data_IF_330327861711
#
_entry.id   IF_330327861711
#
_cell.length_a   1.000
_cell.length_b   1.000
_cell.length_c   1.000
_cell.angle_alpha   90.00
_cell.angle_beta   90.00
_cell.angle_gamma   90.00
#
_symmetry.space_group_name_H-M   'P 1'
#
loop_
_entity.id
_entity.type
_entity.pdbx_description
1 polymer ?
#
# COMPACT_ATOMS: atom_id res chain seq x y z
N UNK A 1 -4.36 26.69 -17.96
CA UNK A 1 -4.31 25.59 -18.65
C UNK A 1 -5.75 24.65 -18.16
N UNK A 2 -6.04 23.89 -19.42
CA UNK A 2 -7.06 23.04 -19.80
C UNK A 2 -6.80 21.91 -19.21
N UNK A 3 -7.32 20.99 -18.31
CA UNK A 3 -6.99 19.56 -17.61
C UNK A 3 -8.21 18.76 -18.24
N UNK A 4 -7.74 17.44 -18.45
CA UNK A 4 -8.76 16.35 -19.01
C UNK A 4 -9.96 16.59 -17.99
N UNK A 5 -10.24 16.63 -16.78
CA UNK A 5 -10.93 16.83 -15.92
C UNK A 5 -12.47 18.06 -16.29
N UNK A 6 -12.08 18.96 -17.11
CA UNK A 6 -12.84 20.21 -17.43
C UNK A 6 -13.22 20.17 -18.91
N UNK A 7 -13.06 19.49 -19.92
CA UNK A 7 -13.50 18.81 -20.79
C UNK A 7 -14.68 17.99 -20.64
N UNK A 8 -14.70 17.04 -19.46
CA UNK A 8 -15.58 15.94 -19.25
C UNK A 8 -16.84 16.37 -18.55
N UNK A 9 -17.50 17.44 -18.68
CA UNK A 9 -18.41 18.18 -18.07
C UNK A 9 -19.35 17.75 -18.96
N UNK A 10 -19.50 17.99 -20.42
CA UNK A 10 -20.17 17.81 -21.47
C UNK A 10 -20.38 16.73 -22.30
N UNK A 11 -19.76 15.57 -22.03
CA UNK A 11 -18.87 14.63 -22.73
C UNK A 11 -20.11 13.23 -22.52
N UNK A 12 -20.49 12.47 -23.07
CA UNK A 12 -21.06 11.35 -22.89
C UNK A 12 -20.08 10.26 -22.93
N UNK A 13 -20.53 9.04 -22.38
CA UNK A 13 -19.79 8.08 -21.78
C UNK A 13 -19.45 7.43 -23.55
N UNK A 14 -20.50 7.04 -24.19
CA UNK A 14 -20.53 6.20 -25.49
C UNK A 14 -19.91 6.66 -26.39
N UNK A 15 -19.30 8.31 -26.58
CA UNK A 15 -18.76 9.02 -27.86
C UNK A 15 -17.36 9.47 -27.12
N UNK A 16 -17.37 9.20 -25.72
CA UNK A 16 -15.57 8.64 -25.36
C UNK A 16 -15.19 7.18 -25.77
N UNK A 17 -16.01 6.64 -25.37
CA UNK A 17 -15.55 5.20 -25.97
C UNK A 17 -14.93 5.08 -27.54
N UNK A 18 -16.09 5.86 -28.38
CA UNK A 18 -15.89 5.46 -29.94
C UNK A 18 -14.71 6.48 -29.82
N UNK A 19 -14.78 7.65 -29.78
CA UNK A 19 -13.25 8.09 -29.90
C UNK A 19 -11.91 7.87 -29.33
N UNK A 20 -11.69 7.26 -28.67
CA UNK A 20 -10.81 5.80 -28.29
C UNK A 20 -10.62 4.74 -29.29
N UNK A 21 -11.58 3.95 -29.31
CA UNK A 21 -11.70 3.45 -30.41
C UNK A 21 -11.40 3.59 -32.17
N UNK A 22 -11.62 5.11 -32.30
CA UNK A 22 -11.26 5.64 -33.56
C UNK A 22 -9.94 6.29 -33.13
N UNK A 23 -8.94 6.41 -32.19
CA UNK A 23 -7.96 7.03 -31.90
C UNK A 23 -6.58 5.77 -31.64
N UNK A 24 -7.44 4.51 -31.22
CA UNK A 24 -6.55 3.57 -31.34
C UNK A 24 -6.61 2.64 -33.06
N UNK A 25 -7.46 2.67 -33.33
CA UNK A 25 -7.71 2.26 -35.01
C UNK A 25 -6.77 3.10 -35.71
N UNK A 26 -6.15 4.30 -35.75
CA UNK A 26 -5.63 5.59 -36.43
C UNK A 26 -4.03 5.35 -36.28
N UNK A 27 -4.01 4.42 -35.21
CA UNK A 27 -2.52 4.66 -34.08
C UNK A 27 -0.94 4.54 -35.05
N UNK A 28 -1.26 3.86 -35.94
CA UNK A 28 -0.57 3.21 -37.40
C UNK A 28 -0.14 4.28 -37.96
N UNK A 29 -1.17 5.50 -38.82
CA UNK A 29 -1.31 5.91 -39.71
C UNK A 29 -0.78 7.58 -39.23
N UNK A 30 -1.19 7.52 -37.87
CA UNK A 30 -0.95 8.91 -37.20
C UNK A 30 0.73 8.81 -36.83
N UNK A 31 1.36 9.95 -37.31
CA UNK A 31 3.11 10.58 -36.79
C UNK A 31 3.14 10.01 -35.25
N UNK A 32 4.25 9.59 -34.94
CA UNK A 32 4.41 8.86 -33.60
C UNK A 32 4.18 10.09 -32.58
N UNK A 33 3.49 9.06 -31.62
CA UNK A 33 2.83 10.39 -30.74
C UNK A 33 3.82 9.64 -29.27
N UNK A 34 4.12 10.95 -28.32
CA UNK A 34 4.55 10.35 -27.18
C UNK A 34 3.88 11.28 -25.96
N UNK A 35 4.04 10.64 -24.84
CA UNK A 35 3.15 11.09 -23.58
C UNK A 35 4.83 11.31 -22.51
N UNK A 36 4.76 12.30 -22.23
CA UNK A 36 5.76 13.15 -20.99
C UNK A 36 5.44 13.01 -19.83
N UNK A 37 5.85 11.99 -18.95
CA UNK A 37 5.81 12.09 -17.65
C UNK A 37 6.74 12.74 -17.14
N UNK A 38 8.03 13.49 -17.15
CA UNK A 38 8.65 14.14 -16.93
C UNK A 38 10.01 14.68 -17.94
N UNK A 39 10.45 15.59 -17.42
CA UNK A 39 11.57 16.52 -18.57
C UNK A 39 12.32 15.67 -19.39
N UNK A 40 12.62 14.30 -18.75
CA UNK A 40 13.57 13.28 -19.08
C UNK A 40 12.59 12.13 -19.57
N UNK A 41 11.63 11.80 -19.57
CA UNK A 41 10.81 10.83 -19.27
C UNK A 41 9.76 10.57 -20.69
N UNK A 42 10.06 9.69 -21.35
CA UNK A 42 8.57 10.01 -22.82
C UNK A 42 8.94 8.59 -23.44
N UNK A 43 7.44 8.81 -23.31
CA UNK A 43 6.83 6.74 -23.26
C UNK A 43 6.19 7.15 -24.95
N UNK A 44 6.72 6.66 -26.17
CA UNK A 44 6.25 6.46 -27.23
C UNK A 44 4.77 5.40 -27.44
N UNK A 45 3.67 6.44 -27.49
CA UNK A 45 2.25 5.75 -27.96
C UNK A 45 2.29 4.53 -28.82
N UNK A 46 1.78 3.62 -28.60
CA UNK A 46 1.52 2.59 -29.95
C UNK A 46 1.07 1.27 -29.52
N UNK A 47 0.79 0.40 -30.50
CA UNK A 47 -0.76 -0.45 -30.49
C UNK A 47 -0.33 -1.81 -29.44
N UNK A 48 0.85 -1.54 -29.27
CA UNK A 48 1.74 -2.83 -28.10
C UNK A 48 1.50 -1.98 -27.08
N UNK A 49 1.48 -1.10 -26.31
CA UNK A 49 1.08 -0.51 -24.88
C UNK A 49 -0.03 0.45 -24.75
N UNK A 50 -1.17 0.45 -25.43
CA UNK A 50 -2.84 0.79 -25.18
C UNK A 50 -3.62 -0.48 -25.26
N UNK A 51 -4.43 -0.11 -24.16
CA UNK A 51 -5.35 -1.45 -24.09
C UNK A 51 -6.74 -0.65 -23.43
N UNK A 52 -7.38 -1.67 -24.06
CA UNK A 52 -8.85 -1.22 -22.97
C UNK A 52 -9.16 -1.56 -21.62
N UNK A 53 -9.23 -0.77 -20.59
CA UNK A 53 -9.69 -1.10 -19.10
C UNK A 53 -10.92 -0.65 -18.66
N UNK A 54 -11.68 -1.59 -17.94
CA UNK A 54 -12.69 -1.06 -17.71
C UNK A 54 -13.02 -0.15 -16.23
N UNK A 55 -13.85 1.01 -16.79
CA UNK A 55 -14.12 2.07 -15.59
C UNK A 55 -14.50 1.39 -14.26
N UNK A 56 -15.55 0.49 -14.16
CA UNK A 56 -16.45 0.37 -13.10
C UNK A 56 -15.98 -1.38 -12.56
N UNK A 57 -14.37 -1.43 -12.77
CA UNK A 57 -14.15 -2.93 -11.78
C UNK A 57 -14.53 -3.81 -12.92
N UNK A 58 -15.76 -4.84 -12.88
CA UNK A 58 -15.82 -5.96 -13.80
C UNK A 58 -16.69 -5.60 -14.82
N UNK A 59 -17.56 -5.05 -14.81
CA UNK A 59 -18.15 -4.34 -15.63
C UNK A 59 -17.11 -3.53 -16.82
N UNK A 60 -17.39 -4.66 -18.27
CA UNK A 60 -16.89 -4.26 -19.25
C UNK A 60 -17.66 -3.46 -20.36
N UNK A 61 -19.15 -3.08 -19.83
CA UNK A 61 -19.72 -2.14 -21.03
C UNK A 61 -19.49 -1.04 -20.89
N UNK A 62 -18.57 -0.48 -19.98
CA UNK A 62 -17.69 1.06 -20.07
C UNK A 62 -16.22 0.85 -19.88
N UNK A 63 -15.49 1.05 -20.48
CA UNK A 63 -14.19 1.25 -20.88
C UNK A 63 -13.65 2.47 -21.05
N UNK A 64 -12.05 2.43 -19.71
CA UNK A 64 -11.28 3.68 -21.09
C UNK A 64 -10.17 3.20 -21.57
N UNK A 65 -9.44 3.63 -22.75
CA UNK A 65 -8.28 3.42 -23.42
C UNK A 65 -7.08 4.02 -22.14
N UNK A 66 -6.14 2.94 -22.25
CA UNK A 66 -5.07 3.18 -21.33
C UNK A 66 -3.65 3.22 -21.69
N UNK A 67 -3.01 3.55 -21.45
CA UNK A 67 -1.49 3.64 -22.25
C UNK A 67 -0.58 3.10 -20.79
N UNK A 68 0.12 1.78 -20.66
CA UNK A 68 0.89 0.96 -19.80
C UNK A 68 2.41 1.70 -20.30
N UNK A 69 2.75 1.47 -18.89
CA UNK A 69 4.33 1.70 -19.16
C UNK A 69 4.81 0.73 -20.01
N UNK A 70 6.46 1.00 -20.49
CA UNK A 70 7.00 -0.20 -21.65
C UNK A 70 7.73 -0.85 -20.54
N UNK A 71 7.98 -1.07 -19.12
CA UNK A 71 8.68 -1.55 -18.78
C UNK A 71 7.81 -2.41 -17.82
N UNK A 72 6.56 -2.38 -17.21
CA UNK A 72 5.86 -3.57 -16.97
C UNK A 72 4.23 -3.25 -16.94
N UNK A 73 3.83 -4.45 -17.82
CA UNK A 73 2.51 -3.71 -18.13
C UNK A 73 1.34 -4.14 -17.69
N UNK A 74 1.23 -3.95 -16.51
CA UNK A 74 0.42 -3.32 -15.20
C UNK A 74 0.28 -2.55 -14.69
N UNK A 75 1.32 -1.13 -15.51
CA UNK A 75 1.11 0.34 -14.31
C UNK A 75 0.78 0.64 -16.08
N UNK A 76 -0.55 1.40 -15.62
CA UNK A 76 -0.93 2.49 -16.01
C UNK A 76 -0.21 3.88 -16.12
N UNK A 77 0.27 4.14 -17.22
CA UNK A 77 0.76 5.95 -17.42
C UNK A 77 -0.04 7.18 -17.74
N UNK A 78 -0.81 6.62 -18.43
CA UNK A 78 -1.23 7.44 -18.77
C UNK A 78 -3.39 7.24 -19.52
N UNK A 79 -3.99 7.40 -19.62
CA UNK A 79 -4.86 7.78 -20.30
C UNK A 79 -5.75 8.49 -21.41
N UNK A 80 -6.50 8.03 -22.24
CA UNK A 80 -6.99 8.72 -23.87
C UNK A 80 -8.07 9.54 -23.11
N UNK A 81 -7.93 10.99 -23.33
CA UNK A 81 -9.17 12.42 -23.20
C UNK A 81 -8.86 12.98 -24.59
N UNK A 82 -9.68 13.11 -24.95
CA UNK A 82 -10.24 14.37 -25.67
C UNK A 82 -9.26 14.46 -27.01
N UNK A 83 -8.94 13.15 -27.80
CA UNK A 83 -7.87 13.55 -28.76
C UNK A 83 -6.52 12.97 -28.69
N UNK A 84 -6.15 12.69 -27.13
CA UNK A 84 -4.61 12.49 -27.24
C UNK A 84 -4.44 11.63 -25.50
N UNK A 85 -3.62 11.30 -25.51
CA UNK A 85 -3.03 10.10 -24.24
C UNK A 85 -2.43 11.52 -23.21
N UNK A 86 -3.30 11.12 -21.63
CA UNK A 86 -2.79 12.33 -21.21
C UNK A 86 -2.03 11.61 -19.73
N UNK A 87 -1.33 11.67 -19.47
CA UNK A 87 -0.52 11.64 -18.07
C UNK A 87 -1.52 11.43 -16.85
N UNK A 88 -1.32 10.55 -15.90
CA UNK A 88 -1.87 10.35 -14.86
C UNK A 88 -2.42 11.06 -13.71
N UNK A 89 -0.89 11.62 -13.63
CA UNK A 89 -1.50 13.24 -12.92
C UNK A 89 -2.10 14.26 -13.54
N UNK A 90 -2.34 14.78 -14.61
CA UNK A 90 -2.45 15.55 -15.09
C UNK A 90 -4.70 15.02 -15.39
N UNK A 91 -4.96 13.95 -15.34
CA UNK A 91 -6.20 13.47 -14.85
C UNK A 91 -7.10 13.91 -13.37
N UNK A 92 -5.90 14.06 -12.80
CA UNK A 92 -6.26 14.85 -11.23
C UNK A 92 -6.34 15.87 -10.70
N UNK A 93 -6.03 16.64 -12.08
CA UNK A 93 -6.37 18.30 -11.82
C UNK A 93 -7.43 18.70 -12.44
N UNK A 94 -7.88 19.97 -12.07
CA UNK A 94 -8.41 20.96 -12.76
C UNK A 94 -8.24 22.37 -12.94
N UNK A 95 -8.69 23.35 -14.18
CA UNK A 95 -7.96 24.82 -13.95
C UNK A 95 -8.31 25.45 -12.68
N UNK A 96 -9.45 24.95 -12.00
CA UNK A 96 -10.09 25.76 -10.95
C UNK A 96 -9.39 25.21 -9.81
N UNK A 97 -8.61 26.46 -9.50
CA UNK A 97 -7.90 26.55 -8.64
C UNK A 97 -8.67 26.59 -7.11
N UNK A 98 -9.95 27.01 -7.18
CA UNK A 98 -10.67 27.40 -5.64
C UNK A 98 -11.59 26.09 -5.74
N UNK A 99 -11.32 24.83 -6.53
CA UNK A 99 -12.29 23.64 -6.49
C UNK A 99 -11.16 22.75 -5.13
N UNK A 100 -11.45 23.03 -3.65
CA UNK A 100 -11.02 22.59 -2.60
C UNK A 100 -11.96 21.78 -1.57
N UNK A 101 -11.69 20.81 -0.83
CA UNK A 101 -12.28 19.89 0.21
C UNK A 101 -13.16 18.53 -0.51
N UNK A 102 -14.03 18.57 -0.18
CA UNK A 102 -15.04 17.17 0.01
C UNK A 102 -15.85 17.32 -0.81
N UNK A 103 -15.55 16.70 -2.64
CA UNK A 103 -16.93 17.24 -3.13
C UNK A 103 -17.19 15.78 -3.54
N UNK A 104 -19.10 15.49 -4.34
CA UNK A 104 -19.32 14.36 -4.34
C UNK A 104 -19.07 14.18 -5.60
N UNK A 105 -18.99 12.68 -5.97
CA UNK A 105 -19.01 12.03 -7.70
C UNK A 105 -20.27 12.36 -8.83
N UNK A 106 -20.46 12.39 -9.01
CA UNK A 106 -21.55 13.54 -9.98
C UNK A 106 -21.58 12.65 -11.17
N UNK A 107 -20.42 13.67 -11.91
CA UNK A 107 -20.13 13.84 -13.19
C UNK A 107 -19.22 12.41 -13.58
N UNK A 108 -19.61 12.00 -15.32
CA UNK A 108 -18.45 11.33 -15.68
C UNK A 108 -16.53 11.08 -15.32
N UNK A 109 -16.69 12.56 -15.66
CA UNK A 109 -15.55 13.62 -15.01
C UNK A 109 -14.77 13.11 -13.76
N UNK A 110 -15.94 13.21 -12.82
CA UNK A 110 -15.65 12.75 -11.31
C UNK A 110 -15.17 11.45 -11.11
N UNK A 111 -15.87 10.45 -11.87
CA UNK A 111 -16.51 9.01 -11.99
C UNK A 111 -14.11 8.62 -12.38
N UNK A 112 -14.16 9.31 -13.82
CA UNK A 112 -12.53 9.07 -13.97
C UNK A 112 -11.20 9.41 -13.00
N UNK A 113 -11.73 10.71 -12.55
CA UNK A 113 -10.92 10.96 -11.34
C UNK A 113 -11.02 10.01 -10.21
N UNK A 114 -12.21 9.50 -10.25
CA UNK A 114 -12.08 8.40 -8.71
C UNK A 114 -11.56 7.01 -9.28
N UNK A 115 -11.75 6.49 -10.25
CA UNK A 115 -10.77 5.38 -11.09
C UNK A 115 -9.36 5.37 -10.97
N UNK A 116 -8.87 6.61 -11.65
CA UNK A 116 -7.71 6.89 -11.48
C UNK A 116 -6.31 6.50 -9.89
N UNK A 117 -7.63 7.80 -9.00
CA UNK A 117 -7.35 7.03 -7.38
C UNK A 117 -7.53 6.01 -7.30
N UNK A 118 -8.21 5.37 -7.05
CA UNK A 118 -8.36 3.90 -6.37
C UNK A 118 -7.83 2.99 -7.56
N UNK A 119 -7.51 2.91 -8.63
CA UNK A 119 -7.23 1.65 -9.47
C UNK A 119 -6.15 2.52 -9.96
N UNK A 120 -4.95 3.20 -9.83
CA UNK A 120 -4.11 3.45 -10.36
C UNK A 120 -3.32 3.74 -9.05
N UNK A 121 -3.43 5.35 -8.93
CA UNK A 121 -2.56 5.95 -7.66
C UNK A 121 -2.55 5.17 -6.49
N UNK A 122 -3.80 4.68 -6.08
CA UNK A 122 -3.59 3.89 -4.33
C UNK A 122 -3.19 2.32 -5.02
N UNK A 123 -3.50 1.77 -5.84
CA UNK A 123 -2.33 0.83 -5.93
C UNK A 123 -0.96 0.65 -6.39
N UNK A 124 -0.37 1.62 -6.68
CA UNK A 124 0.41 1.92 -6.71
C UNK A 124 1.75 2.69 -5.28
N UNK A 125 0.46 3.36 -4.46
CA UNK A 125 1.27 3.44 -3.20
C UNK A 125 0.53 2.58 -1.66
N UNK A 126 0.05 1.59 -2.27
CA UNK A 126 -0.23 0.94 -1.24
C UNK A 126 1.00 -0.30 -1.01
N UNK A 127 0.96 -0.52 0.43
CA UNK A 127 2.03 -1.50 0.99
C UNK A 127 1.42 -3.15 0.20
N UNK A 128 2.18 -3.75 0.60
CA UNK A 128 2.15 -6.03 0.36
C UNK A 128 1.17 -6.39 1.04
N UNK A 129 1.00 -5.40 2.61
CA UNK A 129 0.35 -6.00 3.36
C UNK A 129 -1.06 -5.31 3.19
N UNK A 130 -1.53 -4.31 2.25
CA UNK A 130 -2.54 -3.81 2.42
C UNK A 130 -3.73 -4.37 1.49
N UNK A 131 -5.29 -4.08 2.29
CA UNK A 131 -6.48 -4.76 1.67
C UNK A 131 -6.52 -4.34 0.50
N UNK A 132 -6.92 -5.37 -0.43
CA UNK A 132 -7.05 -4.96 -1.21
C UNK A 132 -8.67 -4.32 -1.82
N UNK A 133 -8.75 -2.98 -2.05
CA UNK A 133 -9.89 -2.22 -2.40
C UNK A 133 -10.48 -2.95 -3.79
N UNK A 134 -11.77 -3.39 -3.46
CA UNK A 134 -12.60 -3.35 -4.90
C UNK A 134 -13.02 -2.09 -5.85
N UNK A 135 -12.60 -1.36 -6.94
CA UNK A 135 -12.82 -0.82 -7.90
C UNK A 135 -14.52 -0.18 -7.77
N UNK A 136 -14.73 0.72 -7.72
CA UNK A 136 -15.92 1.40 -7.29
C UNK A 136 -17.43 0.96 -8.24
N UNK A 137 -18.42 0.88 -8.43
CA UNK A 137 -18.93 0.60 -9.07
C UNK A 137 -20.36 2.26 -9.70
N UNK A 138 -20.80 1.85 -10.70
CA UNK A 138 -20.75 3.33 -11.29
C UNK A 138 -21.40 4.11 -10.60
N UNK A 139 -22.61 3.32 -9.97
CA UNK A 139 -23.82 4.44 -8.74
C UNK A 139 -22.64 4.11 -7.81
N UNK A 140 -21.80 3.97 -7.39
CA UNK A 140 -21.36 4.30 -6.02
C UNK A 140 -21.24 5.39 -5.06
N UNK A 141 -21.37 5.74 -4.22
CA UNK A 141 -21.58 6.91 -3.52
C UNK A 141 -20.15 6.96 -2.87
N UNK A 142 -19.46 8.39 -3.46
CA UNK A 142 -17.93 8.78 -3.23
C UNK A 142 -18.00 9.81 -3.18
N UNK A 143 -16.66 10.94 -2.72
CA UNK A 143 -16.82 11.84 -2.95
C UNK A 143 -14.78 11.87 -2.78
N UNK A 144 -14.55 13.15 -3.68
CA UNK A 144 -12.87 13.05 -4.06
C UNK A 144 -12.54 14.38 -3.37
N UNK A 145 -11.55 14.29 -2.58
CA UNK A 145 -11.11 15.46 -1.66
C UNK A 145 -10.05 16.32 -2.49
N UNK A 146 -10.19 17.41 -2.60
CA UNK A 146 -9.48 18.38 -3.86
C UNK A 146 -9.05 19.32 -3.07
N UNK A 147 -8.30 19.58 -3.33
CA UNK A 147 -6.76 20.91 -2.77
C UNK A 147 -6.37 21.83 -3.42
N UNK A 148 -6.42 22.75 -3.79
CA UNK A 148 -5.89 24.18 -4.54
C UNK A 148 -6.04 23.33 -6.48
N UNK A 149 -7.26 22.74 -6.73
CA UNK A 149 -7.54 22.49 -7.94
C UNK A 149 -6.50 20.46 -8.38
N UNK A 150 -6.06 19.99 -7.15
CA UNK A 150 -5.84 18.71 -7.15
C UNK A 150 -6.53 17.72 -6.35
N UNK A 151 -6.90 16.29 -6.98
CA UNK A 151 -7.14 15.09 -6.79
C UNK A 151 -6.28 14.67 -5.84
N UNK A 152 -6.45 14.95 -4.69
CA UNK A 152 -5.73 13.93 -3.31
C UNK A 152 -5.60 13.10 -2.51
N UNK A 153 -7.28 12.50 -3.14
CA UNK A 153 -7.78 11.39 -2.19
C UNK A 153 -9.24 11.25 -2.10
N UNK A 154 -9.62 10.53 -1.65
CA UNK A 154 -11.41 10.01 -2.35
C UNK A 154 -11.86 9.54 -1.08
N UNK A 155 -12.93 9.40 -0.80
CA UNK A 155 -14.07 7.78 0.24
C UNK A 155 -14.85 7.66 -0.80
N UNK A 156 -15.45 6.01 -0.52
CA UNK A 156 -16.15 5.72 -1.10
C UNK A 156 -17.08 5.20 -0.26
N UNK A 157 -18.46 4.97 -0.24
CA UNK A 157 -19.23 4.75 0.78
C UNK A 157 -20.61 3.68 0.55
N UNK A 158 -21.02 2.95 0.99
CA UNK A 158 -22.34 2.22 1.23
C UNK A 158 -23.02 2.30 1.85
N UNK A 159 -24.29 2.99 1.29
CA UNK A 159 -25.39 3.34 1.69
C UNK A 159 -26.48 2.30 2.56
N UNK A 160 -26.56 2.30 3.68
CA UNK A 160 -27.83 1.27 4.15
C UNK A 160 -28.39 0.71 3.22
N UNK A 161 -28.88 -0.32 3.07
CA UNK A 161 -29.90 -0.97 2.28
C UNK A 161 -29.21 -1.17 0.69
N UNK A 162 -27.65 -0.80 1.01
CA UNK A 162 -26.96 -1.18 -0.88
C UNK A 162 -26.82 -2.63 -0.49
N UNK A 163 -27.24 -3.60 -2.23
CA UNK A 163 -26.66 -4.34 -2.01
C UNK A 163 -24.58 -4.81 -1.49
N UNK A 164 -24.83 -5.68 -0.81
CA UNK A 164 -23.12 -6.36 -0.65
C UNK A 164 -22.86 -6.95 -1.93
N UNK A 165 -22.06 -6.43 -3.03
CA UNK A 165 -21.49 -7.56 -3.27
C UNK A 165 -20.65 -8.78 -3.11
N UNK A 166 -20.22 -8.84 -1.99
CA UNK A 166 -19.67 -10.09 -1.85
C UNK A 166 -20.60 -11.13 -1.17
N UNK A 167 -21.70 -10.84 -0.94
CA UNK A 167 -22.86 -11.59 0.05
C UNK A 167 -24.45 -11.15 -1.42
N UNK A 168 -24.21 -11.52 -2.25
CA UNK A 168 -25.10 -10.87 -3.66
C UNK A 168 -26.74 -11.16 -3.47
N UNK A 169 -26.96 -11.86 -1.87
CA UNK A 169 -28.15 -12.00 -1.07
C UNK A 169 -28.71 -11.08 0.19
N UNK A 170 -27.94 -10.08 0.39
CA UNK A 170 -27.70 -9.18 1.78
C UNK A 170 -26.98 -8.13 1.11
N UNK A 171 -28.29 -7.57 2.20
CA UNK A 171 -27.74 -5.69 1.98
C UNK A 171 -26.98 -4.99 3.22
N UNK A 172 -26.48 -4.10 3.23
CA UNK A 172 -25.84 -3.34 4.24
C UNK A 172 -26.66 -3.09 5.13
N UNK A 173 -26.93 -2.84 6.43
CA UNK A 173 -27.87 -2.42 7.79
C UNK A 173 -27.28 -1.31 8.14
N UNK A 174 -26.13 -0.69 7.67
CA UNK A 174 -26.01 0.69 8.04
C UNK A 174 -24.77 1.36 7.25
N UNK A 175 -25.07 2.43 6.74
CA UNK A 175 -23.86 2.82 5.97
C UNK A 175 -22.54 2.81 6.73
N UNK A 176 -22.30 2.52 5.51
CA UNK A 176 -20.55 2.32 5.87
C UNK A 176 -19.53 2.72 4.76
N UNK A 177 -18.72 3.23 5.45
CA UNK A 177 -17.35 3.66 4.50
C UNK A 177 -16.30 2.74 4.35
N UNK A 178 -16.36 2.55 2.72
CA UNK A 178 -15.76 1.32 1.99
C UNK A 178 -14.17 1.51 1.67
N UNK A 179 -13.93 2.90 1.70
CA UNK A 179 -12.52 3.11 1.55
C UNK A 179 -12.05 4.81 1.89
N UNK A 180 -11.02 5.16 2.44
CA UNK A 180 -10.39 6.20 2.49
C UNK A 180 -9.05 5.97 2.22
N UNK A 181 -8.54 6.79 0.86
CA UNK A 181 -7.20 7.02 0.51
C UNK A 181 -7.40 8.62 0.76
N UNK A 182 -5.78 8.79 0.95
CA UNK A 182 -5.07 10.27 0.61
C UNK A 182 -3.69 9.73 -0.01
N UNK A 183 -3.70 10.55 -0.96
CA UNK A 183 -2.05 10.35 -1.50
C UNK A 183 -1.01 10.74 -0.95
N UNK A 184 0.06 9.72 -0.84
CA UNK A 184 1.32 10.07 0.03
C UNK A 184 1.98 11.09 -0.24
N UNK A 185 1.99 12.03 -0.35
CA UNK A 185 2.59 13.48 -0.63
C UNK A 185 1.93 14.02 0.37
N UNK A 186 0.26 13.97 0.39
CA UNK A 186 -0.51 14.69 1.31
C UNK A 186 -0.77 14.27 2.69
N UNK A 187 -0.50 12.95 2.93
CA UNK A 187 -0.59 12.26 4.32
C UNK A 187 0.29 13.46 5.19
N UNK A 188 0.00 12.97 6.95
CA UNK A 188 0.29 13.90 8.01
C UNK A 188 0.02 14.97 8.15
N UNK A 189 -0.67 15.78 7.22
CA UNK A 189 -1.20 16.91 6.90
C UNK A 189 -2.69 17.45 7.57
N UNK A 190 -3.05 16.56 8.32
CA UNK A 190 -4.41 16.58 9.06
C UNK A 190 -5.86 16.20 7.79
N UNK A 191 -5.89 15.48 6.23
CA UNK A 191 -6.48 16.08 6.11
C UNK A 191 -7.56 14.68 6.04
N UNK A 192 -6.53 13.67 6.53
CA UNK A 192 -7.31 12.52 7.24
C UNK A 192 -8.89 12.71 8.03
N UNK A 193 -8.11 12.97 9.00
CA UNK A 193 -8.64 13.42 10.07
C UNK A 193 -9.94 14.29 9.69
N UNK A 194 -9.52 15.84 9.35
CA UNK A 194 -10.89 16.84 8.77
C UNK A 194 -12.25 16.14 8.00
N UNK A 195 -11.21 14.85 7.16
CA UNK A 195 -12.47 14.49 6.65
C UNK A 195 -13.62 13.96 7.34
N UNK A 196 -12.89 12.88 8.20
CA UNK A 196 -13.69 12.19 9.17
C UNK A 196 -14.58 13.32 9.74
N UNK A 197 -14.19 14.17 10.22
CA UNK A 197 -15.27 15.32 11.04
C UNK A 197 -16.75 15.40 10.10
N UNK A 198 -16.27 16.07 8.80
CA UNK A 198 -17.51 16.26 7.69
C UNK A 198 -18.14 14.82 7.44
N UNK A 199 -17.75 13.57 7.40
CA UNK A 199 -18.55 12.90 6.73
C UNK A 199 -19.61 12.09 7.63
N UNK A 200 -19.12 12.54 9.10
CA UNK A 200 -19.86 12.02 10.43
C UNK A 200 -20.97 10.51 10.32
N UNK A 201 -19.66 9.43 9.60
CA UNK A 201 -20.20 8.15 9.33
C UNK A 201 -19.17 7.44 10.51
N UNK A 202 -19.36 6.77 10.87
CA UNK A 202 -18.71 6.13 12.48
C UNK A 202 -18.63 4.39 12.10
N UNK A 203 -18.75 3.62 10.76
CA UNK A 203 -18.35 3.05 10.65
C UNK A 203 -17.66 2.55 9.12
N UNK A 204 -16.81 1.48 9.58
CA UNK A 204 -15.81 1.65 8.57
C UNK A 204 -15.14 0.12 8.29
N UNK A 205 -15.19 -0.18 6.79
CA UNK A 205 -15.31 -1.57 6.74
C UNK A 205 -13.73 -2.20 6.22
N UNK A 206 -13.00 -1.47 6.53
CA UNK A 206 -11.45 -2.33 6.78
C UNK A 206 -10.38 -1.23 7.27
N UNK A 207 -9.45 -1.10 8.39
CA UNK A 207 -8.34 0.27 8.36
C UNK A 207 -7.54 -0.63 8.47
N UNK A 208 -6.48 0.00 6.87
CA UNK A 208 -5.15 0.09 7.21
C UNK A 208 -4.13 0.15 8.53
N UNK A 209 -2.95 0.20 8.06
CA UNK A 209 -2.37 0.38 9.42
C UNK A 209 -2.11 1.95 9.50
N UNK A 210 -2.19 2.29 8.42
CA UNK A 210 -1.70 3.75 8.53
C UNK A 210 -3.25 4.25 8.92
N UNK A 211 -4.06 3.74 8.55
CA UNK A 211 -5.66 4.56 9.22
C UNK A 211 -5.83 4.34 10.86
N UNK A 212 -5.64 3.06 11.13
CA UNK A 212 -5.35 2.87 12.33
C UNK A 212 -4.15 4.27 13.10
N UNK A 213 -2.87 5.30 12.74
CA UNK A 213 -2.72 5.93 13.37
C UNK A 213 -3.53 7.34 13.30
N UNK A 214 -4.08 7.33 11.76
CA UNK A 214 -5.18 8.59 11.81
C UNK A 214 -6.16 8.29 13.08
N UNK A 215 -6.90 7.35 13.30
CA UNK A 215 -7.43 6.75 14.30
C UNK A 215 -7.21 7.82 15.67
N UNK A 216 -6.03 6.97 15.98
CA UNK A 216 -5.79 7.44 17.20
C UNK A 216 -5.23 8.60 17.05
N UNK A 217 -4.87 9.61 16.32
CA UNK A 217 -4.60 11.30 16.59
C UNK A 217 -6.23 11.42 16.62
N UNK A 218 -7.06 10.74 16.13
CA UNK A 218 -8.77 11.24 15.78
C UNK A 218 -9.30 11.27 17.49
N UNK A 219 -8.74 10.01 17.77
CA UNK A 219 -9.34 9.98 19.54
C UNK A 219 -9.00 10.88 20.86
N UNK A 220 -7.54 11.65 20.19
CA UNK A 220 -6.48 12.17 21.09
C UNK A 220 -7.29 13.41 21.07
N UNK A 221 -7.87 13.94 20.03
CA UNK A 221 -8.67 15.49 19.75
C UNK A 221 -10.27 14.85 20.34
N UNK A 222 -11.00 13.66 19.77
CA UNK A 222 -12.29 13.23 20.05
C UNK A 222 -12.55 12.31 21.01
N UNK A 223 -12.26 12.27 22.39
CA UNK A 223 -12.26 10.89 23.10
C UNK A 223 -13.58 10.24 23.08
N UNK A 224 -14.36 10.90 23.47
CA UNK A 224 -16.36 10.47 23.09
C UNK A 224 -16.30 9.22 21.81
N UNK A 225 -15.75 9.40 21.00
CA UNK A 225 -16.06 8.81 19.70
C UNK A 225 -15.32 7.56 19.92
N UNK A 226 -14.62 7.08 21.07
CA UNK A 226 -14.28 5.86 21.01
C UNK A 226 -14.92 4.66 21.19
N UNK A 227 -15.98 5.15 21.65
CA UNK A 227 -17.20 4.28 21.99
C UNK A 227 -18.36 4.11 20.72
N UNK A 228 -18.39 4.87 19.88
CA UNK A 228 -18.55 5.13 18.55
C UNK A 228 -17.77 4.82 16.97
N UNK A 229 -16.92 4.63 17.24
CA UNK A 229 -16.18 4.58 15.90
C UNK A 229 -15.95 2.45 15.80
N UNK A 230 -16.23 2.20 14.77
CA UNK A 230 -16.53 0.96 14.31
C UNK A 230 -15.84 0.19 13.29
N UNK A 231 -15.70 -0.84 12.92
CA UNK A 231 -14.63 -1.48 12.15
C UNK A 231 -16.08 -2.49 11.87
N UNK A 232 -16.42 -2.26 10.28
CA UNK A 232 -17.62 -3.28 10.21
C UNK A 232 -17.02 -4.43 9.32
N UNK A 233 -17.43 -5.46 9.42
CA UNK A 233 -17.12 -6.94 8.86
C UNK A 233 -18.58 -7.18 8.10
N UNK A 234 -18.63 -7.73 6.99
CA UNK A 234 -19.43 -7.98 5.70
C UNK A 234 -20.78 -6.88 5.39
N UNK A 235 -21.80 -7.28 6.04
CA UNK A 235 -23.05 -6.21 6.19
C UNK A 235 -22.94 -5.49 7.14
N UNK A 236 -22.57 -5.41 8.36
CA UNK A 236 -22.75 -5.34 9.58
C UNK A 236 -23.68 -5.25 10.64
N UNK A 237 -24.14 -6.45 10.95
CA UNK A 237 -24.66 -6.52 11.78
C UNK A 237 -24.16 -6.22 12.87
N UNK A 238 -25.14 -6.42 14.29
CA UNK A 238 -24.40 -5.87 15.52
C UNK A 238 -23.17 -6.95 15.65
N UNK A 239 -22.99 -7.91 15.39
CA UNK A 239 -21.92 -8.95 16.08
C UNK A 239 -20.82 -9.12 14.95
N UNK A 240 -21.29 -8.07 13.70
CA UNK A 240 -19.71 -7.88 12.85
C UNK A 240 -19.32 -6.65 13.10
N UNK A 241 -19.41 -5.80 14.47
CA UNK A 241 -19.07 -4.28 14.69
C UNK A 241 -18.00 -4.73 15.82
N UNK A 242 -16.54 -4.20 15.13
CA UNK A 242 -15.76 -3.90 16.68
C UNK A 242 -15.44 -2.81 16.74
N UNK A 243 -15.04 -1.90 18.24
CA UNK A 243 -14.84 -0.80 18.13
C UNK A 243 -13.28 -0.91 17.74
N UNK A 244 -12.93 0.36 16.95
CA UNK A 244 -11.54 0.83 16.60
C UNK A 244 -10.60 0.72 18.07
N UNK A 245 -10.76 1.32 19.15
CA UNK A 245 -10.38 1.81 19.86
C UNK A 245 -9.92 0.28 20.79
N UNK A 246 -10.78 -0.65 20.32
CA UNK A 246 -10.23 -2.04 21.07
C UNK A 246 -9.39 -2.62 20.16
N UNK A 247 -9.38 -2.32 18.95
CA UNK A 247 -8.63 -3.03 17.85
C UNK A 247 -7.28 -2.49 18.02
N UNK A 248 -7.20 -1.34 18.19
CA UNK A 248 -5.99 -0.30 18.39
C UNK A 248 -5.20 -1.34 19.92
N UNK A 249 -6.15 -1.33 21.02
CA UNK A 249 -5.61 -2.06 21.63
C UNK A 249 -4.76 -3.12 21.78
N UNK A 250 -5.77 -3.91 21.23
CA UNK A 250 -5.41 -5.26 20.59
C UNK A 250 -3.77 -5.23 20.21
N UNK A 251 -3.83 -4.30 18.98
CA UNK A 251 -2.53 -4.30 18.00
C UNK A 251 -1.30 -3.50 18.98
N UNK A 252 -1.71 -3.04 19.91
CA UNK A 252 -0.36 -2.48 20.49
C UNK A 252 -0.04 -3.73 21.76
N UNK A 253 -0.84 -4.56 22.58
CA UNK A 253 -0.44 -5.88 23.13
C UNK A 253 0.21 -6.54 22.44
N UNK A 254 -0.04 -7.02 21.17
CA UNK A 254 0.85 -7.62 19.75
C UNK A 254 1.97 -7.15 19.82
N UNK A 255 1.99 -6.03 19.52
CA UNK A 255 3.24 -5.13 19.40
C UNK A 255 4.35 -5.59 20.66
N UNK A 256 4.04 -4.94 22.19
CA UNK A 256 4.29 -5.25 22.75
C UNK A 256 5.20 -6.76 22.89
N UNK A 257 4.13 -7.92 22.92
CA UNK A 257 4.81 -9.04 22.58
C UNK A 257 5.73 -9.47 22.20
N UNK A 258 5.74 -8.71 20.85
CA UNK A 258 7.15 -9.20 19.81
C UNK A 258 7.84 -8.46 20.00
N UNK A 259 7.96 -7.37 20.64
CA UNK A 259 9.03 -6.82 21.31
C UNK A 259 9.95 -7.40 22.36
N UNK A 260 9.22 -8.04 23.06
CA UNK A 260 9.82 -8.77 24.69
C UNK A 260 10.16 -10.01 24.18
N UNK A 261 9.91 -10.88 22.92
CA UNK A 261 9.99 -11.86 21.92
C UNK A 261 11.73 -11.90 21.64
N UNK A 262 11.50 -10.33 21.01
CA UNK A 262 13.23 -9.81 20.38
C UNK A 262 14.09 -9.96 21.52
N UNK A 263 13.74 -9.04 22.57
CA UNK A 263 14.74 -8.52 23.61
C UNK A 263 15.21 -10.14 24.29
N UNK A 264 14.30 -10.81 24.36
CA UNK A 264 14.58 -11.84 24.58
C UNK A 264 15.87 -12.87 24.37
N UNK A 265 15.58 -13.20 23.01
CA UNK A 265 16.06 -13.64 21.73
C UNK A 265 17.40 -12.91 21.77
N UNK A 266 17.38 -11.70 22.07
CA UNK A 266 18.73 -11.22 22.07
C UNK A 266 19.69 -10.91 23.40
N UNK A 267 18.98 -11.30 24.40
CA UNK A 267 19.33 -11.58 25.47
C UNK A 267 20.02 -13.02 25.30
N UNK A 268 19.54 -13.53 25.20
CA UNK A 268 19.94 -15.39 24.74
C UNK A 268 21.05 -15.51 23.96
N UNK A 269 21.39 -14.46 23.09
CA UNK A 269 22.31 -14.56 22.21
C UNK A 269 23.62 -13.79 22.86
N UNK A 270 23.11 -12.75 23.62
CA UNK A 270 24.35 -12.34 24.22
C UNK A 270 24.91 -12.96 25.29
N UNK A 271 24.41 -13.95 25.61
CA UNK A 271 24.50 -14.93 27.02
C UNK A 271 25.55 -15.94 26.59
N UNK A 272 24.82 -16.37 24.75
CA UNK A 272 25.68 -17.29 24.47
C UNK A 272 27.52 -16.91 23.93
N UNK A 273 26.94 -15.63 23.25
CA UNK A 273 28.56 -15.34 23.09
C UNK A 273 29.48 -14.95 24.45
N UNK A 274 29.12 -14.32 25.50
CA UNK A 274 30.05 -14.28 26.82
C UNK A 274 30.31 -15.63 26.89
N UNK A 275 29.29 -17.09 26.84
CA UNK A 275 29.97 -18.07 27.05
C UNK A 275 30.90 -18.71 26.29
N UNK A 276 30.75 -18.32 24.79
CA UNK A 276 31.97 -18.99 24.33
C UNK A 276 32.99 -17.99 24.31
N UNK A 277 33.10 -16.37 24.65
CA UNK A 277 34.08 -15.93 25.19
C UNK A 277 34.81 -16.38 26.73
N UNK A 278 34.32 -16.67 27.23
CA UNK A 278 34.57 -17.15 28.88
C UNK A 278 35.09 -18.98 28.04
N UNK A 279 35.07 -19.74 27.61
CA UNK A 279 35.32 -21.09 27.24
C UNK A 279 36.84 -20.90 26.26
N UNK A 280 36.58 -19.87 25.19
CA UNK A 280 37.61 -19.48 24.65
C UNK A 280 39.03 -19.08 25.39
N UNK A 281 38.77 -18.17 25.95
CA UNK A 281 39.37 -17.68 27.55
C UNK A 281 40.07 -18.60 28.19
N UNK A 282 39.30 -19.55 28.51
CA UNK A 282 40.02 -21.13 29.76
C UNK A 282 40.56 -22.25 28.53
N UNK A 283 40.32 -21.82 27.62
CA UNK A 283 41.00 -22.77 26.75
C UNK A 283 40.52 -24.09 26.94
N UNK A 284 39.24 -24.08 27.01
CA UNK A 284 38.54 -25.62 27.61
C UNK A 284 37.81 -26.02 25.89
N UNK A 285 38.75 -25.97 24.92
CA UNK A 285 38.05 -26.75 23.49
C UNK A 285 37.16 -27.24 23.41
N UNK A 286 37.34 -28.54 24.33
CA UNK A 286 36.66 -29.82 24.88
C UNK A 286 35.02 -29.25 25.22
N UNK A 287 34.72 -28.47 25.77
CA UNK A 287 33.23 -27.79 26.19
C UNK A 287 32.60 -26.95 25.14
N UNK A 288 33.56 -26.43 24.07
CA UNK A 288 32.60 -25.96 22.84
C UNK A 288 32.20 -26.30 22.34
N UNK A 289 32.81 -28.00 21.90
CA UNK A 289 31.96 -28.73 20.42
C UNK A 289 30.71 -29.52 21.76
N UNK A 290 30.90 -29.84 22.90
CA UNK A 290 29.87 -29.78 23.83
C UNK A 290 28.56 -28.97 23.56
N UNK A 291 28.62 -27.79 23.90
CA UNK A 291 28.07 -26.37 23.17
C UNK A 291 27.44 -26.42 21.95
N UNK A 292 28.17 -26.76 21.22
CA UNK A 292 27.84 -26.58 19.76
C UNK A 292 26.73 -27.32 19.31
N UNK A 293 27.05 -28.93 20.10
CA UNK A 293 26.39 -29.87 19.89
C UNK A 293 24.75 -30.00 20.60
N UNK A 294 24.55 -30.06 21.80
CA UNK A 294 23.86 -29.31 22.34
C UNK A 294 22.83 -27.78 21.66
N UNK A 295 23.60 -27.14 21.12
CA UNK A 295 22.42 -25.82 20.23
C UNK A 295 22.19 -26.25 19.02
N UNK A 296 23.02 -27.38 18.11
CA UNK A 296 22.76 -28.13 17.06
C UNK A 296 21.29 -28.84 17.24
N UNK A 297 20.67 -29.57 18.55
CA UNK A 297 19.34 -30.23 18.65
C UNK A 297 18.52 -29.36 18.79
N UNK A 298 18.61 -27.76 19.95
CA UNK A 298 17.65 -27.39 20.21
C UNK A 298 17.00 -26.02 18.50
N UNK A 299 17.50 -25.90 17.49
CA UNK A 299 17.44 -25.43 16.59
C UNK A 299 16.95 -25.80 15.21
N UNK A 300 15.53 -26.28 15.31
CA UNK A 300 15.63 -27.49 13.98
C UNK A 300 15.40 -26.29 12.74
N UNK A 301 14.65 -25.21 13.25
CA UNK A 301 14.51 -24.68 11.79
C UNK A 301 14.23 -23.25 11.66
N UNK A 302 15.28 -22.56 11.10
CA UNK A 302 15.13 -21.49 10.42
C UNK A 302 17.01 -20.46 9.70
N UNK A 303 16.19 -20.34 8.33
CA UNK A 303 17.50 -19.82 6.98
C UNK A 303 18.82 -19.05 8.01
N UNK A 304 18.42 -18.55 9.23
CA UNK A 304 19.51 -17.81 10.07
C UNK A 304 20.62 -19.21 10.34
N UNK A 305 20.59 -20.44 10.41
CA UNK A 305 21.76 -21.12 10.44
C UNK A 305 22.78 -21.16 9.66
N UNK A 306 22.56 -21.11 8.24
CA UNK A 306 23.70 -20.89 7.54
C UNK A 306 24.64 -19.59 7.93
N UNK A 307 23.95 -18.33 7.99
CA UNK A 307 24.83 -17.43 8.46
C UNK A 307 25.59 -17.48 9.57
N UNK A 308 24.79 -18.44 10.65
CA UNK A 308 25.40 -18.83 12.08
C UNK A 308 26.56 -19.75 11.93
N UNK A 309 26.42 -20.80 11.24
CA UNK A 309 27.50 -22.07 10.78
C UNK A 309 28.20 -21.01 10.20
N UNK A 310 28.19 -20.38 9.21
CA UNK A 310 29.36 -19.37 8.77
C UNK A 310 30.51 -18.24 9.47
N UNK A 311 29.87 -18.13 10.30
CA UNK A 311 30.52 -17.16 11.48
C UNK A 311 30.96 -18.03 12.66
N UNK A 312 30.68 -18.59 13.18
CA UNK A 312 31.11 -19.97 13.95
C UNK A 312 32.27 -20.65 12.85
N UNK A 313 32.08 -21.08 11.61
CA UNK A 313 33.15 -21.28 11.50
C UNK A 313 34.42 -20.41 10.95
N UNK A 314 33.86 -19.30 11.05
CA UNK A 314 35.05 -17.88 10.64
C UNK A 314 35.52 -17.48 11.60
N UNK A 315 35.39 -17.84 12.96
CA UNK A 315 35.37 -17.74 14.25
C UNK A 315 36.10 -19.49 14.83
N UNK A 316 36.00 -20.27 14.54
CA UNK A 316 37.08 -21.12 13.98
C UNK A 316 38.45 -21.53 13.96
N UNK A 317 38.33 -20.74 11.97
CA UNK A 317 39.47 -20.57 11.56
C UNK A 317 40.05 -19.79 11.96
N UNK A 318 39.67 -18.96 12.01
CA UNK A 318 40.60 -17.20 12.89
C UNK A 318 41.40 -17.68 14.10
N UNK A 319 41.00 -18.74 15.54
CA UNK A 319 41.46 -19.05 16.15
C UNK A 319 42.79 -20.45 15.64
N UNK A 320 41.92 -21.42 14.80
CA UNK A 320 42.77 -22.14 13.94
C UNK A 320 44.38 -21.75 13.34
N UNK A 321 44.03 -20.23 12.60
CA UNK A 321 45.51 -19.66 12.20
C UNK A 321 45.74 -18.34 13.32
N UNK A 322 45.58 -18.15 14.50
CA UNK A 322 46.18 -17.70 15.16
C UNK A 322 46.78 -18.47 15.94
N UNK A 323 46.79 -19.84 16.02
CA UNK A 323 47.08 -20.94 16.77
C UNK A 323 48.52 -21.11 15.91
N UNK A 324 48.27 -21.22 14.29
CA UNK A 324 49.12 -21.67 13.35
C UNK A 324 50.19 -21.07 13.47
N UNK A 325 49.80 -19.23 13.67
CA UNK A 325 50.89 -18.18 13.60
C UNK A 325 51.44 -18.00 14.81
N UNK A 326 51.45 -18.63 16.00
CA UNK A 326 51.81 -18.37 17.15
C UNK A 326 53.03 -19.70 17.39
N UNK A 327 52.24 -20.72 16.78
CA UNK A 327 53.36 -22.04 16.48
C UNK A 327 54.63 -21.85 15.72
N UNK A 328 54.27 -21.28 14.33
CA UNK A 328 55.56 -20.39 13.16
C UNK A 328 56.55 -19.52 14.24
N UNK A 329 55.37 -18.97 14.50
CA UNK A 329 56.79 -17.73 15.22
C UNK A 329 57.48 -18.24 16.28
N UNK A 330 57.00 -19.01 16.75
CA UNK A 330 58.42 -20.02 18.25
C UNK A 330 58.83 -20.93 16.95
N UNK A 331 58.67 -20.84 15.96
CA UNK A 331 59.92 -21.90 15.41
C UNK A 331 60.52 -21.09 14.32
N UNK A 332 60.50 -19.92 14.47
CA UNK A 332 61.48 -18.81 13.77
C UNK A 332 62.42 -18.17 14.66
N UNK A 333 61.67 -17.98 15.95
CA UNK A 333 62.30 -17.81 16.92
C UNK A 333 63.20 -19.00 18.13
N UNK A 334 63.34 -19.99 17.18
CA UNK A 334 63.93 -21.10 17.97
C UNK A 334 64.73 -21.74 17.06
N UNK A 335 65.16 -21.55 15.66
CA UNK A 335 66.32 -21.34 14.50
C UNK A 335 66.64 -19.72 14.37
#
# INVERSE_FOLDING_TARGET
>A
MVFPFDILTNVDEKSLELAAKEYMSQLHYRNTEYLSLSDSEQIEIGLCNVSFVPLYGTNTAKKLLALFSPDDSNIVVGIYFAGSVVGVENVLKTAEPSRTGLIKVSTLGERIVLYVLNRIVLRNEKSTEDVFFLCHSEHEAAKILWKDGKAIGFYSLKPKGSLCRIFMTKCYQLPVMDTIFVRRGHRGLGHGIKTFLVLCIKFLRSASNSFFTVCEKYFSIYPADKELLCEVENIGSAFQRTLIADRLQKLKLKGMENVCIFSFRYMEIIIIIIIIIIIIINKQTHCLLKLLSFYSVLLPDTMITLNYINLVALLILTVHTLHLKKKLLWLLLVN
#
